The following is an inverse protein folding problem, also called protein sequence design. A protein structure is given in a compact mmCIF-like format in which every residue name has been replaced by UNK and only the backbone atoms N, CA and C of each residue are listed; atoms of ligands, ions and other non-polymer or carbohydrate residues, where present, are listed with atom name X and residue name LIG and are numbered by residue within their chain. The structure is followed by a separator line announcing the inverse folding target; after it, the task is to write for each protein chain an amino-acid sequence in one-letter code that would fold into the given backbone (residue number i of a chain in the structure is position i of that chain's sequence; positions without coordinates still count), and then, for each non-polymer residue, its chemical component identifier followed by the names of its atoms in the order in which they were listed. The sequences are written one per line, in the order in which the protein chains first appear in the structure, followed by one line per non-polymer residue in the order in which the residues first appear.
data_IF_833051664800
#
_entry.id   IF_833051664800
#
_cell.length_a   1.000
_cell.length_b   1.000
_cell.length_c   1.000
_cell.angle_alpha   90.00
_cell.angle_beta   90.00
_cell.angle_gamma   90.00
#
_symmetry.space_group_name_H-M   'P 1'
#
loop_
_entity.id
_entity.type
_entity.pdbx_description
1 polymer ?
#
# COMPACT_ATOMS: atom_id res chain seq x y z
N UNK A 1 -4.92 -61.78 -43.93
CA UNK A 1 -4.99 -61.17 -42.44
C UNK A 1 -5.80 -60.01 -42.49
N UNK A 2 -6.36 -59.64 -43.33
CA UNK A 2 -7.48 -57.95 -42.76
C UNK A 2 -8.57 -58.26 -42.53
N UNK A 3 -9.05 -59.56 -41.99
CA UNK A 3 -10.72 -59.22 -41.13
C UNK A 3 -10.29 -58.98 -40.00
N UNK A 4 -9.29 -58.73 -39.53
CA UNK A 4 -9.53 -59.24 -37.45
C UNK A 4 -8.87 -57.32 -37.82
N UNK A 5 -8.61 -56.77 -38.25
CA UNK A 5 -8.71 -55.48 -37.91
C UNK A 5 -9.68 -54.53 -38.40
N UNK A 6 -10.83 -55.04 -38.88
CA UNK A 6 -12.35 -54.49 -39.28
C UNK A 6 -13.32 -55.52 -38.31
N UNK A 7 -12.88 -56.18 -37.53
CA UNK A 7 -13.75 -56.56 -36.60
C UNK A 7 -14.69 -55.92 -35.61
N UNK A 8 -15.97 -55.56 -35.52
CA UNK A 8 -16.17 -54.72 -34.46
C UNK A 8 -15.56 -54.57 -33.10
N UNK A 9 -15.22 -55.77 -32.74
CA UNK A 9 -14.80 -56.10 -31.17
C UNK A 9 -13.41 -55.66 -31.00
N UNK A 10 -12.94 -55.64 -32.05
CA UNK A 10 -11.00 -55.19 -32.28
C UNK A 10 -11.27 -54.04 -32.08
N UNK A 11 -12.39 -52.86 -33.04
CA UNK A 11 -12.30 -51.48 -32.60
C UNK A 11 -12.88 -50.93 -31.45
N UNK A 12 -13.75 -51.75 -30.69
CA UNK A 12 -14.14 -51.33 -29.31
C UNK A 12 -12.96 -51.89 -28.51
N UNK A 13 -12.03 -53.01 -28.32
CA UNK A 13 -11.27 -52.84 -27.69
C UNK A 13 -9.83 -51.94 -27.69
N UNK A 14 -9.69 -51.19 -28.91
CA UNK A 14 -8.84 -50.54 -29.19
C UNK A 14 -9.75 -48.84 -28.40
N UNK A 15 -10.66 -49.01 -28.64
CA UNK A 15 -11.12 -47.80 -28.24
C UNK A 15 -11.09 -47.99 -26.57
N UNK A 16 -11.46 -48.83 -26.49
CA UNK A 16 -11.56 -48.97 -24.75
C UNK A 16 -10.15 -48.80 -24.35
N UNK A 17 -8.82 -49.30 -24.84
CA UNK A 17 -7.55 -48.94 -24.61
C UNK A 17 -7.04 -47.76 -24.81
N UNK A 18 -7.76 -46.81 -25.77
CA UNK A 18 -7.37 -45.46 -25.97
C UNK A 18 -8.32 -44.30 -24.83
N UNK A 19 -9.37 -44.91 -24.52
CA UNK A 19 -9.89 -44.57 -23.13
C UNK A 19 -9.40 -44.38 -21.85
N UNK A 20 -8.80 -45.84 -21.97
CA UNK A 20 -7.83 -46.15 -20.18
C UNK A 20 -6.46 -45.03 -20.79
N UNK A 21 -5.80 -44.88 -21.65
CA UNK A 21 -4.64 -44.04 -21.37
C UNK A 21 -5.11 -42.73 -21.43
N UNK A 22 -6.19 -42.33 -22.06
CA UNK A 22 -6.93 -40.86 -21.67
C UNK A 22 -7.14 -40.51 -20.42
N UNK A 23 -7.51 -41.67 -20.03
CA UNK A 23 -8.09 -41.30 -18.11
C UNK A 23 -6.37 -41.24 -17.57
N UNK A 24 -5.84 -42.06 -17.80
CA UNK A 24 -4.12 -42.33 -17.27
C UNK A 24 -3.32 -40.60 -17.27
N UNK A 25 -3.38 -40.47 -18.77
CA UNK A 25 -2.89 -39.31 -18.79
C UNK A 25 -3.30 -37.83 -17.80
N UNK A 26 -4.69 -37.84 -17.64
CA UNK A 26 -5.69 -36.41 -16.94
C UNK A 26 -4.71 -37.09 -15.83
N UNK A 27 -4.86 -38.30 -15.04
CA UNK A 27 -4.61 -38.20 -13.52
C UNK A 27 -3.45 -37.67 -13.31
N UNK A 28 -2.42 -37.57 -14.04
CA UNK A 28 -0.75 -37.23 -13.89
C UNK A 28 -0.36 -35.85 -13.81
N UNK A 29 -1.28 -35.04 -14.40
CA UNK A 29 -1.35 -33.67 -14.40
C UNK A 29 -1.45 -32.90 -13.12
N UNK A 30 -2.06 -33.34 -12.20
CA UNK A 30 -2.66 -32.13 -10.48
C UNK A 30 -1.40 -32.05 -10.12
N UNK A 31 -0.42 -33.30 -9.67
CA UNK A 31 0.43 -33.12 -8.88
C UNK A 31 1.76 -32.41 -9.05
N UNK A 32 1.91 -31.94 -10.49
CA UNK A 32 2.73 -30.67 -10.50
C UNK A 32 2.43 -29.59 -10.45
N UNK A 33 1.38 -29.24 -10.81
CA UNK A 33 0.17 -27.71 -10.07
C UNK A 33 0.32 -27.56 -8.97
N UNK A 34 0.50 -28.58 -8.23
CA UNK A 34 0.39 -28.27 -6.96
C UNK A 34 1.38 -27.98 -6.00
N UNK A 35 2.55 -28.83 -7.01
CA UNK A 35 3.65 -29.03 -6.19
C UNK A 35 4.72 -27.33 -6.79
N UNK A 36 4.33 -26.49 -7.78
CA UNK A 36 4.55 -25.62 -8.30
C UNK A 36 3.86 -24.18 -7.47
N UNK A 37 2.31 -24.65 -7.37
CA UNK A 37 1.69 -23.26 -6.36
C UNK A 37 1.89 -24.03 -4.94
N UNK A 38 2.22 -24.55 -4.48
CA UNK A 38 3.16 -24.35 -2.93
C UNK A 38 4.96 -24.08 -3.33
N UNK A 39 5.14 -23.92 -3.95
CA UNK A 39 7.15 -23.73 -3.89
C UNK A 39 6.63 -21.94 -4.47
N UNK A 40 5.87 -21.42 -5.00
CA UNK A 40 5.55 -20.22 -5.30
C UNK A 40 4.92 -19.53 -4.25
N UNK A 41 4.09 -19.75 -3.37
CA UNK A 41 3.58 -19.95 -1.76
C UNK A 41 4.40 -19.42 -1.17
N UNK A 42 5.24 -20.30 -0.96
CA UNK A 42 6.56 -20.39 -0.03
C UNK A 42 7.69 -18.92 -0.18
N UNK A 43 7.79 -18.71 -1.91
CA UNK A 43 9.11 -17.51 -2.08
C UNK A 43 8.41 -16.34 -2.12
N UNK A 44 7.21 -16.29 -1.69
CA UNK A 44 6.03 -15.27 -1.31
C UNK A 44 6.24 -15.20 0.38
N UNK A 45 6.33 -15.91 0.50
CA UNK A 45 6.28 -15.61 2.20
C UNK A 45 7.87 -15.67 2.69
N UNK A 46 8.48 -15.65 2.18
CA UNK A 46 10.24 -15.41 2.43
C UNK A 46 10.06 -13.94 2.38
N UNK A 47 9.73 -13.66 0.91
CA UNK A 47 10.08 -12.08 0.67
C UNK A 47 9.00 -11.13 1.45
N UNK A 48 8.27 -11.59 1.89
CA UNK A 48 7.31 -10.83 2.95
C UNK A 48 8.10 -10.95 4.37
N UNK A 49 8.67 -11.93 4.63
CA UNK A 49 9.47 -12.06 5.72
C UNK A 49 10.44 -10.85 5.33
N UNK A 50 11.18 -11.37 5.14
CA UNK A 50 12.48 -10.65 4.40
C UNK A 50 12.20 -8.95 4.16
N UNK A 51 11.14 -8.47 3.99
CA UNK A 51 10.44 -6.89 3.85
C UNK A 51 10.18 -6.94 5.28
N UNK A 52 9.25 -7.47 6.08
CA UNK A 52 9.39 -7.16 7.23
C UNK A 52 10.04 -7.21 8.81
N UNK A 53 11.80 -8.03 8.01
CA UNK A 53 13.17 -7.46 8.61
C UNK A 53 13.07 -6.31 8.33
N UNK A 54 13.88 -6.37 7.20
CA UNK A 54 14.04 -4.57 6.95
C UNK A 54 13.10 -3.64 7.21
N UNK A 55 12.09 -3.79 7.77
CA UNK A 55 11.27 -2.36 8.12
C UNK A 55 11.12 -2.31 9.40
N UNK A 56 11.19 -3.25 9.96
CA UNK A 56 11.76 -3.60 10.97
C UNK A 56 13.10 -3.33 11.66
N UNK A 57 14.34 -3.85 11.09
CA UNK A 57 15.38 -3.36 10.95
C UNK A 57 15.77 -1.49 11.09
N UNK A 58 15.09 -1.10 10.38
CA UNK A 58 15.40 0.16 10.11
C UNK A 58 14.69 1.07 11.35
N UNK A 59 13.26 0.77 11.57
CA UNK A 59 12.33 1.04 13.11
C UNK A 59 13.35 1.03 13.72
N UNK A 60 14.05 0.08 14.32
CA UNK A 60 14.96 -0.49 15.37
C UNK A 60 16.25 0.85 14.94
N UNK A 61 16.99 0.80 13.97
CA UNK A 61 18.42 1.81 13.95
C UNK A 61 16.98 3.42 14.18
N UNK A 62 15.86 3.68 13.57
CA UNK A 62 15.36 4.76 14.15
C UNK A 62 15.46 4.94 15.75
N UNK A 63 14.88 4.04 16.27
CA UNK A 63 14.76 4.10 17.94
C UNK A 63 15.94 4.50 18.55
N UNK A 64 17.41 3.75 17.81
CA UNK A 64 18.67 4.30 18.47
C UNK A 64 19.20 5.29 17.67
N UNK A 65 18.67 5.89 16.95
CA UNK A 65 19.46 7.30 16.73
C UNK A 65 19.22 8.39 17.47
N UNK A 66 20.50 9.62 17.63
CA UNK A 66 20.06 9.97 18.21
C UNK A 66 19.09 11.21 18.22
N UNK A 67 19.17 11.46 16.92
CA UNK A 67 17.13 11.85 16.52
C UNK A 67 15.75 11.82 17.05
N UNK A 68 15.92 10.53 17.86
CA UNK A 68 15.02 9.88 18.51
C UNK A 68 15.34 10.13 19.71
N UNK A 69 16.01 10.25 20.19
CA UNK A 69 16.68 10.61 21.86
C UNK A 69 15.84 12.27 21.85
N UNK A 70 16.64 12.85 20.75
CA UNK A 70 16.25 14.31 21.28
C UNK A 70 14.41 14.74 20.97
N UNK A 71 13.99 14.37 19.95
CA UNK A 71 12.29 14.11 19.88
C UNK A 71 11.89 13.78 20.88
N UNK A 72 12.54 12.45 22.05
CA UNK A 72 12.25 12.43 23.31
C UNK A 72 11.94 13.37 23.82
N UNK A 73 13.21 13.77 24.11
CA UNK A 73 13.50 14.48 25.22
C UNK A 73 13.11 16.07 24.80
N UNK A 74 12.80 16.63 23.78
CA UNK A 74 11.94 17.49 23.22
C UNK A 74 10.46 17.26 23.87
N UNK A 75 9.73 16.31 23.77
CA UNK A 75 8.42 16.09 23.72
C UNK A 75 8.07 16.08 25.42
N UNK A 76 8.78 15.07 26.36
CA UNK A 76 8.74 14.74 27.43
C UNK A 76 9.61 15.40 28.64
N UNK A 77 10.55 16.60 28.14
CA UNK A 77 11.56 17.29 28.84
C UNK A 77 11.56 18.82 28.64
N UNK A 78 10.49 19.12 27.34
CA UNK A 78 11.01 20.56 26.81
C UNK A 78 12.53 20.92 26.52
N UNK A 79 13.55 19.95 26.27
CA UNK A 79 14.95 20.46 26.20
C UNK A 79 14.82 20.89 25.17
N UNK A 80 15.70 22.41 25.31
CA UNK A 80 16.07 22.90 24.15
C UNK A 80 17.68 22.60 23.61
N UNK A 81 18.01 22.97 22.29
CA UNK A 81 19.30 23.26 21.85
C UNK A 81 19.48 24.40 22.32
N UNK A 82 20.93 24.58 22.43
CA UNK A 82 21.65 26.01 22.78
C UNK A 82 21.37 27.22 21.78
N UNK A 83 20.94 26.53 20.47
CA UNK A 83 21.05 27.13 19.25
C UNK A 83 19.47 27.38 18.79
N UNK A 84 18.52 27.12 20.16
CA UNK A 84 17.36 27.04 19.65
C UNK A 84 16.37 28.18 20.36
N UNK A 85 15.95 29.06 19.25
CA UNK A 85 15.12 30.61 19.66
C UNK A 85 13.65 29.92 20.01
N UNK A 86 13.04 29.94 21.42
CA UNK A 86 11.56 29.24 21.49
C UNK A 86 11.10 31.17 22.08
N UNK A 87 9.97 30.93 21.05
CA UNK A 87 8.77 32.72 20.90
C UNK A 87 7.88 31.59 21.90
N UNK A 88 7.52 32.59 23.06
CA UNK A 88 6.08 32.41 23.80
C UNK A 88 5.38 33.23 23.21
N UNK A 89 4.27 32.65 22.39
CA UNK A 89 2.42 34.09 22.19
C UNK A 89 1.59 33.46 22.99
N UNK A 90 1.65 34.63 24.09
CA UNK A 90 0.83 35.19 24.62
C UNK A 90 -0.42 35.93 23.75
N UNK A 91 -1.52 34.95 23.97
CA UNK A 91 -2.81 35.65 23.68
C UNK A 91 -3.33 36.66 24.44
N UNK A 92 -2.85 38.08 24.88
CA UNK A 92 -3.94 38.73 26.11
C UNK A 92 -5.33 39.06 25.13
N UNK A 93 -5.80 38.31 26.08
CA UNK A 93 -7.18 38.58 25.70
C UNK A 93 -7.55 39.97 25.82
N UNK A 94 -6.72 41.34 25.38
CA UNK A 94 -7.05 42.37 25.68
C UNK A 94 -6.43 43.32 23.99
N UNK A 95 -7.22 43.42 23.51
CA UNK A 95 -7.53 43.90 22.26
C UNK A 95 -6.43 43.91 21.34
N UNK A 96 -6.66 43.27 20.34
CA UNK A 96 -6.10 43.16 19.26
C UNK A 96 -6.38 44.91 18.53
N UNK A 97 -5.79 45.89 18.87
CA UNK A 97 -5.52 46.89 17.90
C UNK A 97 -4.80 46.64 16.66
N UNK A 98 -6.16 46.26 15.87
CA UNK A 98 -5.36 45.94 14.46
C UNK A 98 -4.72 47.18 13.47
N UNK A 99 -3.63 47.22 13.50
CA UNK A 99 -3.20 48.44 12.87
C UNK A 99 -3.89 48.02 11.45
N UNK A 100 -4.90 49.27 11.03
CA UNK A 100 -5.16 49.44 9.70
C UNK A 100 -4.40 49.38 8.54
N UNK A 101 -4.01 48.41 8.04
CA UNK A 101 -3.24 47.65 6.68
C UNK A 101 -4.79 48.43 5.60
N UNK A 102 -4.48 49.81 5.30
CA UNK A 102 -5.42 50.51 4.37
C UNK A 102 -6.33 49.72 4.00
N UNK A 103 -7.56 49.81 3.83
CA UNK A 103 -8.50 49.16 2.81
C UNK A 103 -8.56 49.26 1.66
N UNK A 104 -8.12 47.98 0.88
CA UNK A 104 -8.10 48.16 -0.60
C UNK A 104 -10.26 47.37 -0.27
N UNK A 105 -10.73 47.90 -0.62
CA UNK A 105 -12.27 47.66 -0.41
C UNK A 105 -12.53 46.99 -1.69
N UNK A 106 -12.36 45.58 -1.58
CA UNK A 106 -12.89 44.86 -2.56
C UNK A 106 -14.91 45.11 -2.21
N UNK A 107 -15.48 45.64 -3.32
CA UNK A 107 -16.85 45.55 -3.01
C UNK A 107 -17.51 44.25 -2.89
N UNK A 108 -18.30 43.55 -1.41
CA UNK A 108 -19.17 43.19 -1.44
C UNK A 108 -18.92 41.48 -1.68
N UNK A 109 -18.41 40.66 -0.66
CA UNK A 109 -18.78 39.32 -0.37
C UNK A 109 -18.78 38.85 0.90
N UNK A 110 -19.84 39.59 1.29
CA UNK A 110 -20.28 39.60 2.80
C UNK A 110 -21.92 39.17 2.04
N UNK A 111 -22.09 38.14 2.07
CA UNK A 111 -23.24 36.89 1.94
C UNK A 111 -22.82 35.81 0.82
N UNK A 112 -21.84 35.71 0.39
CA UNK A 112 -21.30 34.68 -0.78
C UNK A 112 -21.31 33.60 0.09
N UNK A 113 -21.12 32.22 -0.27
CA UNK A 113 -20.79 31.01 -0.05
C UNK A 113 -19.46 31.13 -0.75
N UNK A 114 -18.88 29.85 0.42
CA UNK A 114 -17.40 29.66 0.25
C UNK A 114 -17.04 29.53 -1.34
N UNK A 115 -17.79 29.20 -1.72
CA UNK A 115 -18.00 28.23 -2.92
C UNK A 115 -17.79 29.31 -4.00
N UNK A 116 -18.51 30.40 -4.10
CA UNK A 116 -18.77 31.18 -4.87
C UNK A 116 -17.44 32.27 -4.78
N UNK A 117 -16.95 32.33 -3.75
CA UNK A 117 -15.47 33.17 -3.14
C UNK A 117 -14.51 32.91 -3.76
N UNK A 118 -14.74 31.33 -3.60
CA UNK A 118 -13.25 30.57 -4.94
C UNK A 118 -13.62 30.72 -6.37
N UNK A 119 -14.67 30.83 -7.07
CA UNK A 119 -14.88 30.79 -8.33
C UNK A 119 -14.42 31.83 -8.71
N UNK A 120 -15.08 33.15 -8.21
CA UNK A 120 -14.41 34.53 -8.77
C UNK A 120 -13.51 34.74 -8.64
N UNK A 121 -12.32 34.51 -7.39
CA UNK A 121 -11.14 34.14 -7.41
C UNK A 121 -10.47 33.76 -8.84
N UNK A 122 -10.69 33.01 -9.26
CA UNK A 122 -9.77 32.11 -10.08
C UNK A 122 -10.27 32.14 -11.45
N UNK A 123 -11.61 32.93 -11.93
CA UNK A 123 -11.92 33.16 -13.02
C UNK A 123 -12.18 34.89 -13.10
N UNK A 124 -11.09 35.78 -12.26
CA UNK A 124 -11.08 37.22 -12.65
C UNK A 124 -9.71 37.23 -13.40
#
# INVERSE_FOLDING_TARGET
MQGFFQSKLFTILLLAGVFFLSISLVRVRPQKIAVEKHLESLEDKIKEIERSNSSLAKLMAYFKSPAYLEREAKLKLNVRRPDENVVFIFQDEKEVVVKEEKNISLPDLEGLTNFEKWMRYLFK
#
